data_IF_215505638815
#
_entry.id   IF_215505638815
#
_cell.length_a   1.000
_cell.length_b   1.000
_cell.length_c   1.000
_cell.angle_alpha   90.00
_cell.angle_beta   90.00
_cell.angle_gamma   90.00
#
_symmetry.space_group_name_H-M   'P 1'
#
loop_
_entity.id
_entity.type
_entity.pdbx_description
1 polymer ?
#
# COMPACT_ATOMS: atom_id res chain seq x y z
N UNK A 1 8.77 7.20 24.19
CA UNK A 1 7.26 6.78 23.66
C UNK A 1 6.46 7.88 23.43
N UNK A 2 6.63 8.48 21.52
CA UNK A 2 6.03 9.55 21.40
C UNK A 2 5.38 10.05 20.05
N UNK A 3 3.94 10.15 20.16
CA UNK A 3 3.50 10.35 18.50
C UNK A 3 3.62 9.62 17.21
N UNK A 4 2.29 9.10 17.00
CA UNK A 4 1.77 8.62 15.58
C UNK A 4 1.42 9.68 15.56
N UNK A 5 2.07 10.30 14.09
CA UNK A 5 1.47 10.80 13.31
C UNK A 5 1.24 10.05 11.92
N UNK A 6 -0.96 10.79 12.15
CA UNK A 6 -1.76 10.44 11.01
C UNK A 6 -1.51 11.40 10.34
N UNK A 7 -0.71 10.98 9.12
CA UNK A 7 -1.29 11.98 8.16
C UNK A 7 -2.41 11.11 6.79
N UNK A 8 -3.80 11.32 7.39
CA UNK A 8 -4.74 10.93 6.20
C UNK A 8 -4.07 12.05 4.61
N UNK A 9 -4.53 11.46 3.64
CA UNK A 9 -3.81 11.92 2.32
C UNK A 9 -5.45 11.95 1.86
N UNK A 10 -6.15 12.39 1.58
CA UNK A 10 -6.85 12.99 1.02
C UNK A 10 -6.89 13.10 -0.78
N UNK A 11 -7.58 12.31 -1.19
CA UNK A 11 -8.08 12.33 -2.11
C UNK A 11 -9.74 12.25 -2.23
N UNK A 12 -10.66 13.74 -2.91
CA UNK A 12 -11.93 14.34 -2.27
C UNK A 12 -12.79 13.60 -3.00
N UNK A 13 -13.61 13.29 -2.97
CA UNK A 13 -14.91 13.41 -3.35
C UNK A 13 -16.21 14.12 -1.89
N UNK A 14 -15.66 15.53 -1.81
CA UNK A 14 -16.60 16.22 -0.62
C UNK A 14 -17.47 15.79 -0.98
N UNK A 15 -18.90 14.75 -0.06
CA UNK A 15 -20.17 15.21 0.23
C UNK A 15 -20.42 14.88 2.14
N UNK A 16 -20.74 16.02 3.04
CA UNK A 16 -20.54 16.40 4.18
C UNK A 16 -20.49 15.78 5.12
N UNK A 17 -19.61 15.41 6.07
CA UNK A 17 -19.79 15.48 7.40
C UNK A 17 -20.72 13.87 7.68
N UNK A 18 -20.30 12.83 7.74
CA UNK A 18 -20.44 11.75 8.23
C UNK A 18 -19.04 10.75 8.52
N UNK A 19 -18.53 10.53 9.32
CA UNK A 19 -17.26 9.31 9.37
C UNK A 19 -18.09 7.78 8.69
N UNK A 20 -17.45 7.75 7.40
CA UNK A 20 -18.14 6.84 7.04
C UNK A 20 -16.73 5.71 6.59
N UNK A 21 -16.72 4.68 7.61
CA UNK A 21 -15.94 3.53 7.95
C UNK A 21 -16.25 2.73 6.36
N UNK A 22 -14.99 2.88 5.70
CA UNK A 22 -14.92 2.35 3.87
C UNK A 22 -15.03 0.72 4.50
N UNK A 23 -15.78 -0.17 4.43
CA UNK A 23 -16.82 -1.35 5.29
C UNK A 23 -14.90 -2.46 4.69
N UNK A 24 -14.66 -2.17 6.05
CA UNK A 24 -13.53 -3.86 6.10
C UNK A 24 -12.01 -3.84 5.72
N UNK A 25 -11.41 -2.86 5.17
CA UNK A 25 -9.99 -2.58 4.89
C UNK A 25 -9.00 -1.75 5.94
N UNK A 26 -8.41 -2.06 6.21
CA UNK A 26 -7.46 -1.56 7.43
C UNK A 26 -5.64 -1.70 6.78
N UNK A 27 -5.00 -0.70 7.39
CA UNK A 27 -3.45 -0.45 6.19
C UNK A 27 -3.03 0.38 7.70
N UNK A 28 -2.00 -0.81 8.18
CA UNK A 28 -1.08 -0.28 9.18
C UNK A 28 0.34 0.39 8.57
N UNK A 29 0.77 1.08 8.41
CA UNK A 29 2.26 1.79 7.94
C UNK A 29 3.08 2.23 8.94
N UNK A 30 3.96 1.76 8.48
CA UNK A 30 5.27 2.02 9.67
C UNK A 30 6.62 2.48 8.67
N UNK A 31 6.96 3.78 9.20
CA UNK A 31 7.96 4.54 8.22
C UNK A 31 9.64 4.04 9.39
N UNK A 32 10.43 3.48 8.61
CA UNK A 32 11.98 3.33 9.51
C UNK A 32 12.94 4.28 8.57
N UNK A 33 13.80 4.97 9.06
CA UNK A 33 14.87 5.43 8.55
C UNK A 33 15.91 4.66 8.36
N UNK A 34 16.57 3.33 7.27
CA UNK A 34 17.59 2.59 7.30
C UNK A 34 19.06 3.72 6.88
N UNK A 35 18.74 4.60 5.94
CA UNK A 35 20.36 5.69 6.32
C UNK A 35 19.49 6.82 5.94
N UNK A 36 20.19 8.12 5.55
CA UNK A 36 20.26 8.81 5.36
C UNK A 36 19.50 9.34 4.02
N UNK A 37 19.42 8.82 3.35
CA UNK A 37 18.87 9.07 2.08
C UNK A 37 17.93 7.82 1.43
N UNK A 38 17.76 6.77 2.33
CA UNK A 38 16.66 6.02 2.55
C UNK A 38 15.35 5.59 3.54
N UNK A 39 14.21 5.18 3.30
CA UNK A 39 13.46 4.93 4.26
C UNK A 39 12.66 3.80 3.83
N UNK A 40 12.29 2.91 4.71
CA UNK A 40 11.59 1.78 4.33
C UNK A 40 10.31 2.11 4.92
N UNK A 41 9.13 2.27 4.02
CA UNK A 41 7.84 2.19 4.44
C UNK A 41 7.04 0.48 4.60
N UNK A 42 6.71 0.13 5.40
CA UNK A 42 6.08 -1.12 5.31
C UNK A 42 4.41 -0.90 5.89
N UNK A 43 4.02 -2.20 5.23
CA UNK A 43 2.62 -2.22 5.37
C UNK A 43 1.94 -3.66 5.33
N UNK A 44 1.09 -3.57 6.78
CA UNK A 44 0.07 -4.26 7.03
C UNK A 44 -1.37 -4.00 5.98
N UNK A 45 -1.51 -4.95 5.13
CA UNK A 45 -3.31 -4.64 4.67
C UNK A 45 -4.02 -6.00 5.10
N UNK A 46 -5.02 -5.61 5.83
CA UNK A 46 -6.31 -6.80 6.40
C UNK A 46 -7.25 -6.04 5.31
N UNK A 47 -8.13 -6.95 4.75
CA UNK A 47 -8.90 -6.42 3.62
C UNK A 47 -9.68 -7.27 3.12
N UNK A 48 -10.15 -7.27 2.09
CA UNK A 48 -11.12 -8.41 0.98
C UNK A 48 -10.22 -9.30 0.24
N UNK A 49 -10.86 -10.01 -0.55
CA UNK A 49 -9.95 -11.51 -0.96
C UNK A 49 -9.56 -10.93 -2.38
N UNK A 50 -9.74 -9.32 -2.83
CA UNK A 50 -8.95 -8.97 -3.91
C UNK A 50 -8.52 -7.40 -3.33
N UNK A 51 -7.20 -7.38 -3.75
CA UNK A 51 -6.86 -5.89 -2.87
C UNK A 51 -5.71 -5.59 -4.30
N UNK A 52 -5.74 -4.33 -4.72
CA UNK A 52 -4.67 -3.76 -5.78
C UNK A 52 -4.23 -2.13 -5.19
N UNK A 53 -2.95 -2.43 -5.14
CA UNK A 53 -2.19 -1.67 -5.43
C UNK A 53 -1.42 -0.03 -5.76
N UNK A 54 -1.91 1.03 -6.27
CA UNK A 54 -0.84 1.92 -6.71
C UNK A 54 -0.24 2.37 -6.14
N UNK A 55 1.12 2.77 -6.38
CA UNK A 55 2.38 3.39 -5.72
C UNK A 55 2.79 4.38 -7.03
N UNK A 56 2.69 5.56 -6.59
CA UNK A 56 3.46 6.46 -7.41
C UNK A 56 4.65 7.37 -6.37
N UNK A 57 6.17 6.79 -6.70
CA UNK A 57 7.01 7.94 -5.99
C UNK A 57 6.55 9.43 -6.10
N UNK A 58 7.23 10.10 -5.33
CA UNK A 58 7.12 11.85 -5.31
C UNK A 58 8.01 12.51 -6.26
N UNK A 59 8.26 13.55 -6.66
CA UNK A 59 9.64 13.42 -7.38
C UNK A 59 10.63 13.66 -6.64
N UNK A 60 11.96 13.17 -7.19
CA UNK A 60 13.11 13.18 -6.35
C UNK A 60 13.60 12.24 -5.21
N UNK A 61 12.08 10.99 -5.17
CA UNK A 61 12.51 9.95 -4.44
C UNK A 61 12.22 8.55 -5.60
N UNK A 62 12.78 7.55 -5.50
CA UNK A 62 12.81 6.02 -6.45
C UNK A 62 12.43 5.34 -5.34
N UNK A 63 11.47 4.56 -5.99
CA UNK A 63 11.58 3.17 -5.29
C UNK A 63 12.92 2.34 -5.79
N UNK A 64 13.07 2.14 -4.76
CA UNK A 64 14.42 0.93 -4.99
C UNK A 64 14.49 -0.48 -4.72
N UNK A 65 13.27 -1.40 -3.85
CA UNK A 65 13.65 -2.64 -3.38
C UNK A 65 11.83 -2.54 -3.38
N UNK A 66 11.70 -3.48 -3.01
CA UNK A 66 10.60 -3.90 -2.09
C UNK A 66 10.51 -5.28 -1.50
N UNK A 67 9.62 -6.15 -1.38
CA UNK A 67 9.82 -7.62 -0.09
C UNK A 67 8.38 -8.03 -1.31
N UNK A 68 8.40 -8.06 -2.61
CA UNK A 68 7.34 -8.51 -3.59
C UNK A 68 8.32 -9.45 -4.42
N UNK A 69 8.90 -9.16 -5.17
CA UNK A 69 9.51 -10.11 -6.40
C UNK A 69 11.16 -9.23 -6.05
N UNK A 70 12.17 -9.76 -6.85
CA UNK A 70 13.36 -8.82 -6.89
C UNK A 70 13.84 -8.18 -7.08
N UNK A 71 13.00 -7.57 -8.22
CA UNK A 71 12.94 -5.79 -8.38
C UNK A 71 11.56 -5.07 -8.84
N UNK A 72 10.76 -3.94 -8.57
CA UNK A 72 10.17 -3.42 -8.87
C UNK A 72 9.71 -3.19 -10.04
N UNK A 73 8.31 -3.58 -10.50
CA UNK A 73 8.05 -3.46 -11.85
C UNK A 73 7.32 -2.14 -12.28
N UNK A 74 7.98 -1.17 -12.96
CA UNK A 74 7.32 -0.29 -13.48
C UNK A 74 6.13 -0.45 -14.66
N UNK A 75 5.26 0.00 -13.63
CA UNK A 75 3.78 0.18 -14.62
C UNK A 75 4.31 1.24 -15.58
N UNK A 76 2.44 1.74 -16.06
CA UNK A 76 2.93 3.44 -16.90
C UNK A 76 2.83 4.26 -15.79
N UNK A 77 3.41 5.55 -16.48
CA UNK A 77 3.65 6.72 -16.00
C UNK A 77 2.66 7.44 -15.62
N UNK A 78 2.43 7.92 -14.33
CA UNK A 78 1.43 8.77 -13.76
C UNK A 78 1.98 10.20 -14.21
N UNK A 79 1.43 11.32 -14.41
CA UNK A 79 1.72 12.81 -14.38
C UNK A 79 3.22 12.58 -14.63
N UNK A 80 3.65 12.39 -15.38
CA UNK A 80 5.16 12.23 -15.56
C UNK A 80 6.35 11.53 -14.29
N UNK A 81 5.34 10.70 -13.65
CA UNK A 81 6.28 9.73 -12.56
C UNK A 81 5.89 8.39 -12.59
N UNK A 82 6.93 7.37 -11.88
CA UNK A 82 6.94 6.39 -12.03
C UNK A 82 5.83 5.89 -11.36
N UNK A 83 4.98 4.96 -12.09
CA UNK A 83 4.11 3.80 -11.24
C UNK A 83 4.23 2.72 -11.02
N UNK A 84 3.76 1.79 -9.79
CA UNK A 84 4.07 0.15 -9.46
C UNK A 84 2.42 0.35 -9.29
N UNK A 85 2.12 -1.13 -10.05
CA UNK A 85 1.22 -1.86 -10.02
C UNK A 85 1.10 -3.31 -9.23
N UNK A 86 -0.03 -2.75 -8.37
CA UNK A 86 0.43 -4.70 -6.96
C UNK A 86 -1.14 -4.96 -7.05
N UNK A 87 -1.01 -6.46 -7.33
CA UNK A 87 -2.39 -6.87 -7.75
C UNK A 87 -2.13 -7.89 -6.24
N UNK A 88 -2.74 -8.38 -5.44
CA UNK A 88 -2.86 -9.20 -4.45
C UNK A 88 -4.48 -10.17 -4.41
N UNK A 89 -4.13 -11.19 -4.29
CA UNK A 89 -5.63 -12.02 -4.40
C UNK A 89 -5.61 -13.35 -3.63
N UNK A 90 -6.69 -13.53 -3.06
CA UNK A 90 -6.69 -15.12 -2.14
C UNK A 90 -7.86 -15.34 -2.19
N UNK A 91 -8.47 -17.00 -1.97
CA UNK A 91 -9.62 -17.77 -2.08
C UNK A 91 -10.05 -17.81 -1.29
N UNK A 92 -8.89 -18.59 0.15
CA UNK A 92 -9.19 -18.89 1.51
C UNK A 92 -8.68 -18.34 3.03
N UNK A 93 -7.35 -18.30 2.73
CA UNK A 93 -6.95 -18.26 3.35
C UNK A 93 -6.64 -16.50 4.44
N UNK A 94 -6.32 -16.16 5.52
CA UNK A 94 -7.19 -14.62 5.75
C UNK A 94 -6.16 -14.16 6.60
N UNK A 95 -3.76 -14.03 6.08
CA UNK A 95 -3.62 -13.63 6.48
C UNK A 95 -3.31 -12.23 6.05
N UNK A 96 -3.06 -10.96 7.28
CA UNK A 96 -2.80 -9.82 6.50
C UNK A 96 -1.67 -9.32 5.20
N UNK A 97 -2.16 -9.29 4.19
CA UNK A 97 -1.41 -8.54 3.53
C UNK A 97 0.16 -7.70 3.75
N UNK A 98 1.21 -8.15 3.79
CA UNK A 98 2.51 -7.60 4.51
C UNK A 98 3.42 -7.31 3.33
N UNK A 99 3.49 -6.34 3.69
CA UNK A 99 4.39 -5.96 2.66
C UNK A 99 5.51 -4.66 2.70
N UNK A 100 6.78 -4.86 2.22
CA UNK A 100 7.44 -3.35 2.54
C UNK A 100 8.05 -3.05 1.15
N UNK A 101 8.54 -1.70 1.41
CA UNK A 101 9.09 -0.94 -0.35
C UNK A 101 10.49 0.12 0.22
N UNK A 102 11.64 0.15 -0.34
CA UNK A 102 12.70 0.84 0.20
C UNK A 102 12.50 2.04 -1.03
N UNK A 103 12.94 3.45 -0.18
CA UNK A 103 12.43 4.54 -1.04
C UNK A 103 13.76 5.22 -0.74
N UNK A 104 14.28 5.17 -1.87
CA UNK A 104 15.59 6.52 -1.77
C UNK A 104 15.17 7.94 -2.21
N UNK A 105 15.73 8.64 -1.50
CA UNK A 105 15.26 10.36 -1.86
C UNK A 105 16.82 11.15 -2.44
N UNK A 106 16.70 12.13 -2.99
CA UNK A 106 17.76 12.96 -3.38
C UNK A 106 18.07 14.00 -2.58
N UNK A 107 19.11 14.27 -2.31
CA UNK A 107 19.72 15.15 -1.25
C UNK A 107 19.12 16.92 -0.99
N UNK A 108 18.19 16.93 -2.45
CA UNK A 108 17.20 18.33 -2.27
C UNK A 108 15.34 17.94 -1.23
N UNK A 109 15.60 16.34 -0.95
CA UNK A 109 14.72 16.06 -0.20
C UNK A 109 14.66 16.58 1.09
N UNK A 110 13.05 17.34 1.08
CA UNK A 110 12.94 18.37 2.79
C UNK A 110 12.25 17.41 3.41
N UNK A 111 13.26 16.66 4.84
CA UNK A 111 13.12 16.17 5.80
C UNK A 111 11.49 16.07 6.08
N UNK A 112 10.74 15.02 6.21
CA UNK A 112 8.94 14.87 6.60
C UNK A 112 8.13 15.31 5.49
N UNK A 113 8.89 15.84 4.08
CA UNK A 113 7.48 15.50 2.95
C UNK A 113 7.37 14.48 2.73
N UNK A 114 6.28 14.24 2.35
CA UNK A 114 5.61 13.22 1.52
C UNK A 114 6.58 12.22 0.31
N UNK A 115 6.88 11.22 0.67
CA UNK A 115 7.68 10.02 -0.06
C UNK A 115 7.05 9.68 -1.10
N UNK A 116 5.93 9.52 -0.99
CA UNK A 116 5.04 8.39 -1.80
C UNK A 116 3.76 8.64 -2.00
N UNK A 117 2.67 8.56 -3.16
CA UNK A 117 1.28 8.91 -3.48
C UNK A 117 0.77 7.05 -3.42
N UNK A 118 0.18 6.67 -2.85
CA UNK A 118 -0.34 4.93 -2.61
C UNK A 118 -1.57 4.96 -2.77
N UNK A 119 -2.42 4.51 -3.16
CA UNK A 119 -4.02 4.20 -3.78
C UNK A 119 -4.33 2.44 -3.54
N UNK A 120 -4.99 2.22 -2.48
CA UNK A 120 -5.53 0.87 -2.36
C UNK A 120 -7.29 0.40 -3.11
N UNK A 121 -7.60 -0.04 -3.88
CA UNK A 121 -8.67 -0.11 -4.66
C UNK A 121 -8.68 -1.96 -3.79
N UNK A 122 -9.90 -2.05 -3.54
CA UNK A 122 -10.57 -3.33 -2.56
C UNK A 122 -11.57 -3.87 -3.40
N UNK A 123 -11.92 -4.74 -3.33
CA UNK A 123 -12.84 -5.75 -3.72
C UNK A 123 -13.47 -7.17 -3.16
N UNK A 124 -14.77 -7.12 -2.46
CA UNK A 124 -15.30 -8.85 -2.12
C UNK A 124 -15.66 -9.31 -3.43
N UNK A 125 -15.09 -9.95 -4.10
CA UNK A 125 -14.99 -11.08 -5.46
C UNK A 125 -16.36 -12.15 -4.90
N UNK A 126 -15.65 -12.83 -3.83
CA UNK A 126 -16.11 -14.46 -3.19
C UNK A 126 -17.14 -13.35 -1.93
N UNK A 127 -18.42 -14.55 -1.65
CA UNK A 127 -19.41 -14.24 -0.78
C UNK A 127 -18.69 -15.47 -0.11
N UNK A 128 -19.16 -15.54 1.41
CA UNK A 128 -19.07 -16.81 2.47
C UNK A 128 -19.50 -17.92 1.64
N UNK A 129 -20.46 -17.74 0.47
CA UNK A 129 -21.18 -18.56 0.50
C UNK A 129 -20.64 -19.12 -1.21
N UNK A 130 -19.57 -18.63 -1.78
CA UNK A 130 -18.60 -19.25 -2.65
C UNK A 130 -17.44 -20.09 -2.97
N UNK A 131 -16.90 -20.12 -1.45
CA UNK A 131 -15.74 -21.09 -0.89
C UNK A 131 -16.18 -21.87 -1.36
N UNK A 132 -15.66 -22.78 -2.05
CA UNK A 132 -16.01 -24.26 -2.09
C UNK A 132 -15.19 -25.07 -0.68
N UNK A 133 -16.11 -25.72 -0.15
CA UNK A 133 -15.65 -26.32 0.91
C UNK A 133 -14.02 -27.38 0.59
N UNK A 134 -13.60 -27.26 1.72
CA UNK A 134 -12.15 -27.57 2.06
C UNK A 134 -11.88 -28.66 1.17
N UNK A 135 -11.32 -28.62 0.34
CA UNK A 135 -10.54 -30.03 -0.69
C UNK A 135 -9.87 -30.91 0.37
N UNK A 136 -10.28 -31.59 0.91
CA UNK A 136 -9.24 -32.84 1.41
C UNK A 136 -8.28 -32.85 1.19
N UNK A 137 -6.75 -32.69 1.75
CA UNK A 137 -6.05 -32.95 1.36
C UNK A 137 -5.78 -34.81 1.42
N UNK A 138 -4.98 -34.88 0.17
CA UNK A 138 -4.93 -36.19 0.03
C UNK A 138 -3.75 -36.65 0.74
#
# INVERSE_FOLDING_TARGET
MEALNQKTLDIGLCLFGLQWTILGTFIDQMKIPINSYTYRLSFVVTGPDHITALISPRKGVSLTKWSLTEEPLRSLDWVDRPSYFLYYSYAEYSEPWTFSIDLSVTKEYIKDSPLVDMSFITHYLHGHDLITGDFPLC
#
